data_IF_105771976256
#
_entry.id   IF_105771976256
#
_cell.length_a   1.000
_cell.length_b   1.000
_cell.length_c   1.000
_cell.angle_alpha   90.00
_cell.angle_beta   90.00
_cell.angle_gamma   90.00
#
_symmetry.space_group_name_H-M   'P 1'
#
loop_
_entity.id
_entity.type
_entity.pdbx_description
1 polymer ?
#
# COMPACT_ATOMS: atom_id res chain seq x y z
N UNK A 1 -2.37 5.57 15.45
CA UNK A 1 -1.96 6.41 14.08
C UNK A 1 -1.98 7.53 13.69
N UNK A 2 -2.78 8.46 14.38
CA UNK A 2 -2.93 10.07 14.20
C UNK A 2 -1.18 10.58 14.15
N UNK A 3 -0.45 10.29 14.75
CA UNK A 3 1.22 10.98 14.66
C UNK A 3 1.73 10.23 12.72
N UNK A 4 1.50 9.58 12.47
CA UNK A 4 1.46 9.42 10.98
C UNK A 4 1.11 10.35 10.72
N UNK A 5 -0.20 10.78 10.61
CA UNK A 5 -0.68 11.56 9.35
C UNK A 5 -0.16 12.72 9.66
N UNK A 6 0.53 13.59 10.66
CA UNK A 6 1.13 14.22 10.96
C UNK A 6 2.15 14.88 10.38
N UNK A 7 2.66 16.21 10.26
CA UNK A 7 3.91 16.84 9.65
C UNK A 7 5.24 16.27 10.75
N UNK A 8 5.90 15.22 10.76
CA UNK A 8 6.99 14.71 12.25
C UNK A 8 8.21 14.85 11.30
N UNK A 9 9.44 15.05 12.34
CA UNK A 9 10.97 14.95 11.55
C UNK A 9 11.01 13.57 11.27
N UNK A 10 12.31 13.21 10.40
CA UNK A 10 12.52 12.21 9.60
C UNK A 10 12.59 11.36 11.03
N UNK A 11 13.34 11.71 12.36
CA UNK A 11 13.93 11.33 13.45
C UNK A 11 12.46 10.67 14.10
N UNK A 12 11.49 11.31 14.04
CA UNK A 12 9.70 10.77 14.96
C UNK A 12 9.39 9.78 14.19
N UNK A 13 9.60 10.46 12.99
CA UNK A 13 9.08 9.58 11.95
C UNK A 13 9.54 7.38 12.14
N UNK A 14 11.03 7.65 12.13
CA UNK A 14 11.78 6.55 12.50
C UNK A 14 10.84 5.92 13.50
N UNK A 15 11.12 6.33 14.70
CA UNK A 15 10.45 5.90 15.86
C UNK A 15 8.83 5.67 15.78
N UNK A 16 8.08 5.85 14.84
CA UNK A 16 6.80 5.58 14.60
C UNK A 16 6.68 4.55 13.81
N UNK A 17 7.26 4.29 13.09
CA UNK A 17 7.79 3.38 12.14
C UNK A 17 7.89 2.07 12.96
N UNK A 18 8.58 2.22 13.94
CA UNK A 18 9.35 0.95 14.57
C UNK A 18 8.24 1.00 15.57
N UNK A 19 7.90 1.50 16.37
CA UNK A 19 6.57 1.24 16.87
C UNK A 19 5.57 0.67 16.41
N UNK A 20 4.98 1.25 15.28
CA UNK A 20 4.06 0.53 14.44
C UNK A 20 4.39 -0.90 14.36
N UNK A 21 5.11 -1.41 13.63
CA UNK A 21 5.78 -2.74 12.98
C UNK A 21 5.66 -3.07 14.94
N UNK A 22 6.24 -3.17 15.63
CA UNK A 22 6.18 -3.80 17.04
C UNK A 22 4.85 -3.88 17.77
N UNK A 23 4.12 -2.70 17.44
CA UNK A 23 2.14 -3.11 17.63
C UNK A 23 1.73 -3.75 16.89
N UNK A 24 2.01 -4.21 15.21
CA UNK A 24 1.30 -4.91 14.27
C UNK A 24 1.91 -6.40 14.79
N UNK A 25 2.85 -6.56 15.26
CA UNK A 25 3.66 -8.11 15.45
C UNK A 25 2.86 -8.40 16.91
N UNK A 26 2.70 -7.94 17.94
CA UNK A 26 2.52 -8.03 18.95
C UNK A 26 1.20 -7.99 19.26
N UNK A 27 0.62 -7.41 18.48
CA UNK A 27 -1.41 -7.41 18.84
C UNK A 27 -1.84 -7.15 17.40
N UNK A 28 -1.70 -8.45 16.50
CA UNK A 28 -1.89 -8.70 15.17
C UNK A 28 -3.93 -8.57 15.19
N UNK A 29 -4.66 -9.37 15.66
CA UNK A 29 -5.67 -8.92 16.07
C UNK A 29 -6.21 -7.51 16.54
N UNK A 30 -5.82 -6.71 16.81
CA UNK A 30 -6.08 -5.36 17.26
C UNK A 30 -6.38 -4.82 15.87
N UNK A 31 -5.06 -5.15 15.19
CA UNK A 31 -5.38 -4.27 13.50
C UNK A 31 -6.02 -4.93 12.56
N UNK A 32 -6.24 -6.66 12.55
CA UNK A 32 -6.86 -6.74 11.49
C UNK A 32 -8.15 -7.73 11.94
N UNK A 33 -8.49 -7.72 13.45
CA UNK A 33 -9.67 -8.41 13.44
C UNK A 33 -11.11 -7.46 14.09
N UNK A 34 -10.63 -6.20 15.28
CA UNK A 34 -10.83 -5.74 16.07
C UNK A 34 -11.56 -3.88 15.18
N UNK A 35 -11.27 -3.58 14.65
CA UNK A 35 -11.77 -2.63 13.56
C UNK A 35 -10.98 -2.39 12.18
N UNK A 36 -12.00 -2.54 11.07
CA UNK A 36 -11.31 -2.54 9.65
C UNK A 36 -10.79 -1.41 9.33
N UNK A 37 -11.34 -0.45 10.24
CA UNK A 37 -10.78 1.01 9.86
C UNK A 37 -9.64 1.64 10.10
N UNK A 38 -9.09 1.16 11.45
CA UNK A 38 -7.29 1.45 11.73
C UNK A 38 -7.04 0.73 10.91
N UNK A 39 -6.92 -0.85 9.74
CA UNK A 39 -6.05 -0.99 9.11
C UNK A 39 -6.15 0.06 7.66
N UNK A 40 -6.93 0.19 7.46
CA UNK A 40 -7.64 1.24 6.11
C UNK A 40 -6.54 2.56 6.47
N UNK A 41 -6.65 3.19 7.59
CA UNK A 41 -6.36 4.55 8.09
C UNK A 41 -4.49 4.22 8.14
N UNK A 42 -4.38 3.11 8.65
CA UNK A 42 -3.11 2.49 8.23
C UNK A 42 -2.56 2.65 7.19
N UNK A 43 -2.94 1.82 6.37
CA UNK A 43 -2.84 1.53 4.82
C UNK A 43 -2.69 3.00 4.17
N UNK A 44 -3.29 3.73 4.35
CA UNK A 44 -3.11 4.86 3.82
C UNK A 44 -2.18 5.62 4.32
N UNK A 45 -1.87 5.78 5.47
CA UNK A 45 -0.69 6.59 5.95
C UNK A 45 0.73 5.98 5.28
N UNK A 46 0.59 4.80 5.22
CA UNK A 46 1.98 3.63 4.83
C UNK A 46 2.02 3.87 3.23
N UNK A 47 1.32 4.15 2.48
CA UNK A 47 0.88 4.98 0.94
C UNK A 47 1.35 6.40 0.92
N UNK A 48 1.05 6.86 1.69
CA UNK A 48 1.51 8.44 1.66
C UNK A 48 2.87 8.59 2.09
N UNK A 49 3.28 7.52 2.95
CA UNK A 49 5.15 7.98 3.02
C UNK A 49 5.68 7.48 2.02
N UNK A 50 5.55 6.13 1.23
CA UNK A 50 5.62 5.87 0.48
C UNK A 50 5.85 6.54 -0.57
N UNK A 51 4.90 7.59 -0.80
CA UNK A 51 5.01 8.58 -1.84
C UNK A 51 6.40 10.17 -0.91
N UNK A 52 7.02 9.37 -0.03
CA UNK A 52 7.46 10.81 0.24
C UNK A 52 8.57 11.17 -0.24
N UNK A 53 9.28 12.15 -0.67
CA UNK A 53 10.33 12.83 -1.43
C UNK A 53 11.33 12.37 -0.72
N UNK A 54 11.36 12.18 0.68
CA UNK A 54 12.63 11.44 1.43
C UNK A 54 12.75 9.99 1.65
N UNK A 55 14.08 9.59 1.21
CA UNK A 55 14.49 8.05 0.73
C UNK A 55 14.41 7.43 2.06
N UNK A 56 14.69 8.06 3.24
CA UNK A 56 14.76 8.02 4.67
C UNK A 56 13.15 7.01 5.24
N UNK A 57 12.45 8.21 4.75
CA UNK A 57 11.10 8.12 4.84
C UNK A 57 10.58 6.68 4.21
N UNK A 58 10.82 6.60 2.92
CA UNK A 58 9.91 5.55 2.34
C UNK A 58 10.56 4.51 2.35
N UNK A 59 11.82 3.97 2.83
CA UNK A 59 12.59 2.98 2.89
C UNK A 59 11.88 2.25 4.24
N UNK A 60 11.54 2.92 5.22
CA UNK A 60 10.74 2.47 6.76
C UNK A 60 9.26 2.31 6.18
N UNK A 61 8.45 3.39 5.43
CA UNK A 61 6.84 3.00 5.35
C UNK A 61 7.02 1.58 4.39
N UNK A 62 7.79 1.70 3.34
CA UNK A 62 7.83 0.22 2.39
C UNK A 62 8.18 -0.93 3.24
N UNK A 63 9.57 -0.77 4.51
CA UNK A 63 9.50 -1.99 5.19
C UNK A 63 7.82 -1.83 6.12
N UNK A 64 7.36 -1.24 6.72
CA UNK A 64 6.10 -1.17 7.73
C UNK A 64 5.29 -2.20 7.05
N UNK A 65 5.01 -1.50 5.27
CA UNK A 65 3.99 -1.78 4.64
C UNK A 65 3.83 -3.40 4.66
N UNK A 66 4.95 -3.88 3.79
CA UNK A 66 5.60 -5.23 3.66
C UNK A 66 5.47 -6.00 5.28
N UNK A 67 6.04 -5.48 6.19
CA UNK A 67 5.79 -6.07 7.51
C UNK A 67 4.11 -6.73 7.75
N UNK A 68 3.16 -5.27 6.83
CA UNK A 68 1.86 -5.76 7.37
C UNK A 68 1.26 -6.38 6.30
N UNK A 69 1.55 -7.08 4.90
CA UNK A 69 1.29 -8.00 4.66
C UNK A 69 1.66 -9.47 5.15
N UNK A 70 2.94 -9.37 5.65
CA UNK A 70 3.34 -10.27 6.17
C UNK A 70 2.59 -11.13 7.39
N UNK A 71 2.45 -10.11 7.81
CA UNK A 71 1.67 -10.63 9.48
C UNK A 71 0.56 -10.88 9.35
N UNK A 72 -0.56 -10.20 8.10
CA UNK A 72 -1.41 -10.55 7.99
C UNK A 72 -1.72 -11.85 7.09
N UNK A 73 -0.72 -12.11 6.52
CA UNK A 73 -0.35 -13.77 5.79
C UNK A 73 -0.26 -14.49 6.86
N UNK A 74 0.57 -14.27 7.72
CA UNK A 74 0.67 -15.46 8.88
C UNK A 74 -0.53 -15.54 9.97
N UNK A 75 -0.79 -14.66 9.82
CA UNK A 75 -2.39 -14.67 11.10
C UNK A 75 -3.48 -15.54 10.08
N UNK A 76 -3.98 -16.37 9.08
CA UNK A 76 -4.67 -16.89 8.84
C UNK A 76 -5.74 -16.16 8.13
N UNK A 77 -5.14 -15.88 6.73
CA UNK A 77 -5.88 -15.48 5.11
C UNK A 77 -6.53 -14.03 5.23
N UNK A 78 -5.85 -13.26 6.34
CA UNK A 78 -6.46 -11.80 6.36
C UNK A 78 -5.59 -10.90 5.18
N UNK A 79 -4.82 -11.43 4.80
CA UNK A 79 -4.15 -10.82 3.19
C UNK A 79 -5.08 -10.35 2.26
N UNK A 80 -6.58 -10.93 2.30
CA UNK A 80 -7.09 -10.38 1.28
C UNK A 80 -7.72 -9.18 1.76
N UNK A 81 -7.91 -8.81 2.83
CA UNK A 81 -8.53 -7.90 3.47
C UNK A 81 -7.54 -6.41 3.44
N UNK A 82 -6.32 -6.92 4.04
CA UNK A 82 -5.46 -6.15 3.60
C UNK A 82 -5.35 -5.56 2.45
N UNK A 83 -5.08 -6.32 2.01
CA UNK A 83 -5.00 -5.76 -0.09
C UNK A 83 -6.36 -5.26 -0.26
N UNK A 84 -7.15 -5.50 -0.12
CA UNK A 84 -8.84 -4.51 -0.47
C UNK A 84 -8.29 -2.90 0.43
N UNK A 85 -8.11 -3.12 1.78
CA UNK A 85 -7.57 -2.01 2.29
C UNK A 85 -6.78 -0.90 1.76
N UNK A 86 -5.10 -1.96 1.79
CA UNK A 86 -4.49 -0.95 0.45
C UNK A 86 -5.32 -0.70 -0.82
N UNK A 87 -5.76 -1.33 -1.84
CA UNK A 87 -6.20 -0.86 -2.58
C UNK A 87 -7.16 0.10 -2.54
N UNK A 88 -7.92 0.42 -1.79
CA UNK A 88 -9.10 1.24 -1.29
C UNK A 88 -8.19 3.04 -0.45
N UNK A 89 -7.71 2.16 -0.13
CA UNK A 89 -6.91 3.33 0.53
C UNK A 89 -5.54 4.41 -0.72
N UNK A 90 -5.00 3.85 -1.66
CA UNK A 90 -4.75 4.07 -3.14
C UNK A 90 -5.80 5.18 -3.39
N UNK A 91 -6.97 4.46 -3.66
CA UNK A 91 -8.44 5.61 -4.24
C UNK A 91 -8.19 7.05 -3.04
N UNK A 92 -8.13 6.86 -1.75
CA UNK A 92 -8.51 7.84 -1.15
C UNK A 92 -7.22 8.89 -0.99
N UNK A 93 -6.14 8.39 -1.46
CA UNK A 93 -5.26 8.90 -1.40
C UNK A 93 -4.50 9.75 -2.48
N UNK A 94 -4.72 9.34 -3.66
CA UNK A 94 -5.04 10.06 -4.80
C UNK A 94 -6.40 11.21 -5.35
N UNK A 95 -7.21 10.75 -4.47
CA UNK A 95 -8.61 11.75 -4.33
C UNK A 95 -7.80 12.98 -3.27
N UNK A 96 -7.07 13.04 -2.51
CA UNK A 96 -6.82 13.94 -1.75
C UNK A 96 -5.48 14.87 -2.08
N UNK A 97 -4.76 14.13 -2.47
CA UNK A 97 -4.23 14.40 -3.61
C UNK A 97 -4.39 15.70 -4.89
N UNK A 98 -5.59 15.05 -5.32
CA UNK A 98 -5.94 15.82 -6.55
C UNK A 98 -7.22 16.91 -6.13
N UNK A 99 -7.58 16.54 -4.61
CA UNK A 99 -8.55 17.70 -3.74
C UNK A 99 -7.49 19.28 -3.49
N UNK A 100 -6.32 18.29 -2.79
CA UNK A 100 -5.34 19.46 -2.51
C UNK A 100 -4.81 20.12 -3.21
N UNK A 101 -4.86 19.65 -4.58
CA UNK A 101 -4.35 20.27 -5.84
C UNK A 101 -2.38 19.71 -5.84
N UNK A 102 -2.19 19.30 -4.99
CA UNK A 102 -0.46 18.50 -4.87
C UNK A 102 -0.60 16.85 -5.38
N UNK A 103 0.02 16.92 -6.64
CA UNK A 103 0.08 15.58 -6.87
C UNK A 103 0.50 14.91 -6.14
N UNK A 104 0.26 13.57 -5.87
CA UNK A 104 0.93 12.41 -5.35
C UNK A 104 2.64 12.17 -6.67
N UNK A 105 3.13 11.45 -5.67
CA UNK A 105 4.62 11.67 -6.46
C UNK A 105 4.93 10.07 -6.61
N UNK A 106 4.53 9.50 -7.40
CA UNK A 106 4.09 8.13 -8.40
C UNK A 106 5.40 7.51 -8.27
N UNK A 107 6.19 8.37 -8.59
CA UNK A 107 7.85 7.66 -9.08
C UNK A 107 7.97 6.97 -7.74
N UNK A 108 8.52 8.18 -6.73
CA UNK A 108 8.68 7.62 -5.35
C UNK A 108 8.15 6.71 -4.94
N UNK A 109 6.57 6.55 -4.98
CA UNK A 109 5.63 5.16 -4.57
C UNK A 109 6.07 4.28 -5.15
N UNK A 110 6.20 4.24 -6.53
CA UNK A 110 6.65 2.99 -7.21
C UNK A 110 7.89 2.38 -6.64
N UNK A 111 8.75 2.94 -6.55
CA UNK A 111 10.34 2.67 -6.20
C UNK A 111 10.10 1.83 -4.77
N UNK A 112 9.52 2.92 -3.94
CA UNK A 112 8.70 1.67 -2.61
C UNK A 112 8.09 0.40 -2.62
N UNK A 113 6.93 0.19 -3.64
CA UNK A 113 6.63 -1.11 -3.93
C UNK A 113 7.48 -1.86 -4.66
N UNK A 114 8.63 -1.57 -5.51
CA UNK A 114 9.77 -2.55 -5.88
C UNK A 114 10.53 -3.01 -4.80
N UNK A 115 10.29 -1.53 -3.63
CA UNK A 115 11.53 -2.80 -2.28
C UNK A 115 11.03 -3.58 -1.62
N UNK A 116 9.10 -3.37 -1.11
CA UNK A 116 8.02 -4.41 -1.19
C UNK A 116 8.17 -5.44 -1.76
N UNK A 117 8.53 -5.59 -3.41
CA UNK A 117 8.61 -6.51 -3.91
C UNK A 117 10.15 -7.60 -3.65
N UNK A 118 11.02 -6.58 -3.64
CA UNK A 118 12.32 -7.39 -3.00
C UNK A 118 12.45 -8.51 -1.22
N UNK A 119 11.82 -7.33 -0.61
CA UNK A 119 11.68 -7.99 0.33
C UNK A 119 10.78 -9.50 0.71
N UNK A 120 9.51 -8.85 -0.54
CA UNK A 120 8.62 -10.49 -0.44
C UNK A 120 9.38 -11.51 -1.34
N UNK A 121 10.65 -11.36 -1.95
CA UNK A 121 11.31 -12.07 -3.11
C UNK A 121 12.55 -12.78 -1.90
N UNK A 122 13.07 -11.74 -1.23
CA UNK A 122 13.87 -12.07 -0.48
C UNK A 122 13.60 -13.15 0.73
N UNK A 123 12.48 -12.84 1.74
CA UNK A 123 11.95 -13.88 2.26
C UNK A 123 11.59 -15.35 1.81
N UNK A 124 11.26 -15.16 0.53
CA UNK A 124 10.85 -16.72 0.09
C UNK A 124 12.01 -17.31 -0.37
N UNK A 125 13.03 -16.59 -0.75
CA UNK A 125 14.31 -17.39 -0.73
C UNK A 125 15.24 -17.55 0.70
N UNK A 126 14.98 -17.03 1.59
CA UNK A 126 15.74 -17.03 3.12
C UNK A 126 14.79 -17.90 4.41
N UNK A 127 13.81 -17.55 4.06
CA UNK A 127 13.08 -18.22 5.15
C UNK A 127 11.97 -19.50 4.69
N UNK A 128 12.49 -20.33 5.42
CA UNK A 128 11.52 -22.22 5.32
C UNK A 128 10.31 -21.74 5.27
N UNK A 129 9.29 -20.99 5.86
CA UNK A 129 8.59 -21.60 6.12
C UNK A 129 7.37 -20.70 5.07
N UNK A 130 8.06 -18.99 4.42
CA UNK A 130 7.36 -18.49 4.00
C UNK A 130 7.91 -19.41 2.21
N UNK A 131 9.08 -19.81 1.75
CA UNK A 131 9.21 -20.40 0.70
C UNK A 131 8.69 -21.78 0.82
N UNK A 132 7.86 -22.49 1.42
CA UNK A 132 6.78 -23.35 1.71
C UNK A 132 5.43 -22.95 1.55
N UNK A 133 5.19 -21.23 1.39
CA UNK A 133 3.98 -20.47 1.10
C UNK A 133 4.32 -19.71 0.16
N UNK A 134 4.83 -20.17 -1.27
CA UNK A 134 5.05 -19.62 -2.68
C UNK A 134 3.75 -18.67 -2.86
N UNK A 135 2.43 -19.27 -2.40
CA UNK A 135 1.81 -18.30 -2.47
C UNK A 135 1.68 -16.66 -2.43
N UNK A 136 2.43 -16.72 -1.27
CA UNK A 136 2.61 -15.43 -0.80
C UNK A 136 3.38 -13.97 -1.36
N UNK A 137 4.34 -14.32 -1.63
CA UNK A 137 5.16 -13.68 -3.15
C UNK A 137 4.56 -13.34 -4.47
N UNK A 138 3.63 -14.67 -4.45
CA UNK A 138 2.88 -13.77 -6.08
C UNK A 138 1.38 -12.87 -5.73
N UNK A 139 0.64 -13.10 -4.51
CA UNK A 139 0.18 -12.26 -3.82
C UNK A 139 0.39 -10.69 -3.58
N UNK A 140 1.40 -10.72 -3.48
CA UNK A 140 2.49 -9.10 -2.90
C UNK A 140 2.67 -8.72 -4.66
N UNK A 141 3.23 -9.30 -5.84
CA UNK A 141 3.41 -9.61 -7.10
C UNK A 141 2.40 -8.77 -7.57
N UNK A 142 1.16 -9.38 -7.28
CA UNK A 142 -0.34 -9.06 -7.84
C UNK A 142 -1.00 -7.67 -7.51
N UNK A 143 -0.72 -7.49 -6.46
CA UNK A 143 -1.02 -6.28 -5.46
C UNK A 143 -0.20 -4.94 -5.97
N UNK A 144 0.88 -5.08 -6.23
CA UNK A 144 2.03 -4.21 -6.90
C UNK A 144 1.66 -4.06 -8.16
N UNK A 145 1.29 -4.80 -9.18
CA UNK A 145 0.88 -4.62 -10.23
C UNK A 145 -0.36 -3.92 -10.51
N UNK A 146 -1.08 -4.10 -9.48
CA UNK A 146 -2.81 -3.99 -9.57
C UNK A 146 -2.41 -2.34 -9.13
N UNK A 147 -1.77 -1.91 -8.44
CA UNK A 147 -1.69 -0.38 -7.64
C UNK A 147 -1.00 0.47 -8.80
N UNK A 148 0.00 -0.54 -9.34
CA UNK A 148 1.12 0.76 -10.79
C UNK A 148 -0.36 0.94 -12.08
N UNK A 149 -0.60 -0.26 -12.11
CA UNK A 149 -1.93 -0.38 -13.01
C UNK A 149 -3.23 1.24 -12.61
N UNK A 150 -3.58 0.88 -11.39
CA UNK A 150 -4.54 1.89 -11.05
C UNK A 150 -3.90 3.24 -11.40
N UNK A 151 -2.60 3.53 -10.99
CA UNK A 151 -1.56 4.43 -10.80
C UNK A 151 -1.75 5.51 -12.28
N UNK A 152 -1.17 4.77 -12.65
CA UNK A 152 -1.06 4.84 -14.61
C UNK A 152 -1.95 5.10 -15.06
N UNK A 153 -2.94 4.50 -14.82
CA UNK A 153 -4.67 5.08 -15.35
C UNK A 153 -5.38 6.31 -14.77
N UNK A 154 -4.92 6.35 -13.31
CA UNK A 154 -5.14 7.50 -12.85
C UNK A 154 -4.61 8.93 -13.56
N UNK A 155 -3.29 8.60 -13.50
CA UNK A 155 -2.45 9.78 -14.35
C UNK A 155 -2.92 10.18 -15.68
N UNK A 156 -3.08 9.08 -16.38
CA UNK A 156 -3.75 9.30 -17.88
C UNK A 156 -5.26 10.36 -17.52
N UNK A 157 -5.84 10.23 -16.97
CA UNK A 157 -7.04 10.39 -16.70
C UNK A 157 -7.54 12.04 -17.18
N UNK A 158 -6.13 12.65 -15.97
CA UNK A 158 -5.63 14.40 -16.11
C UNK A 158 -5.08 14.61 -17.23
N UNK A 159 -4.03 13.83 -17.94
CA UNK A 159 -3.66 14.27 -19.17
C UNK A 159 -4.71 14.26 -20.63
N UNK A 160 -5.56 12.83 -20.49
CA UNK A 160 -6.69 12.92 -21.43
C UNK A 160 -8.22 13.53 -20.72
N UNK A 161 -8.06 14.62 -20.10
CA UNK A 161 -9.87 14.89 -19.43
C UNK A 161 -10.52 16.05 -20.72
N UNK A 162 -10.00 16.11 -21.57
CA UNK A 162 -10.61 16.94 -23.10
C UNK A 162 -11.18 15.82 -24.11
N UNK A 163 -10.52 14.33 -23.93
CA UNK A 163 -11.12 13.32 -24.71
C UNK A 163 -11.95 12.36 -24.29
N UNK A 164 -13.71 12.76 -24.32
CA UNK A 164 -14.25 11.84 -23.93
C UNK A 164 -14.26 10.47 -23.83
N UNK A 165 -13.70 9.79 -25.02
CA UNK A 165 -13.99 8.70 -25.50
C UNK A 165 -12.54 7.61 -24.38
N UNK A 166 -11.53 8.34 -24.57
CA UNK A 166 -10.13 7.85 -23.65
C UNK A 166 -10.75 8.50 -22.27
N UNK A 167 -11.31 9.38 -21.67
CA UNK A 167 -11.52 9.55 -20.11
C UNK A 167 -12.45 8.40 -19.92
N UNK A 168 -13.70 8.16 -20.82
CA UNK A 168 -14.37 6.81 -20.65
C UNK A 168 -13.61 5.11 -20.17
N UNK A 169 -12.96 4.76 -20.84
CA UNK A 169 -12.05 3.86 -21.44
C UNK A 169 -10.98 3.72 -20.03
N UNK A 170 -10.73 4.75 -19.87
CA UNK A 170 -9.40 5.24 -18.39
C UNK A 170 -10.70 5.00 -16.94
N UNK A 171 -11.47 5.58 -17.23
CA UNK A 171 -12.51 5.47 -15.80
C UNK A 171 -12.75 4.35 -15.88
N UNK A 172 -13.31 3.19 -16.64
CA UNK A 172 -13.50 1.71 -16.61
C UNK A 172 -12.40 0.73 -16.28
N UNK A 173 -10.92 1.14 -16.80
CA UNK A 173 -10.12 0.66 -16.21
C UNK A 173 -9.11 0.65 -15.35
N UNK A 174 -9.49 1.59 -14.45
CA UNK A 174 -9.56 2.11 -13.11
C UNK A 174 -10.14 1.57 -12.12
N UNK A 175 -11.54 1.65 -12.67
CA UNK A 175 -12.80 0.78 -11.59
C UNK A 175 -12.35 -0.65 -11.94
N UNK A 176 -12.13 -1.17 -12.79
CA UNK A 176 -11.60 -2.29 -12.87
C UNK A 176 -10.30 -3.06 -12.04
N UNK A 177 -9.66 -2.24 -11.82
CA UNK A 177 -8.48 -2.32 -11.24
C UNK A 177 -9.35 -2.84 -9.56
N UNK A 178 -9.62 -2.17 -9.27
CA UNK A 178 -10.48 -2.10 -7.68
C UNK A 178 -11.22 -2.73 -7.67
N UNK A 179 -11.93 -3.36 -8.84
CA UNK A 179 -12.62 -5.10 -8.70
C UNK A 179 -11.44 -6.29 -8.80
N UNK A 180 -10.85 -5.83 -9.22
CA UNK A 180 -9.07 -7.13 -8.85
C UNK A 180 -9.18 -7.80 -7.65
N UNK A 181 -10.35 -7.62 -6.25
CA UNK A 181 -10.03 -8.17 -5.21
C UNK A 181 -11.32 -9.00 -5.13
N UNK A 182 -11.17 -10.56 -5.48
CA UNK A 182 -12.61 -11.25 -5.59
C UNK A 182 -12.72 -12.01 -4.42
N UNK A 183 -12.66 -11.33 -3.48
CA UNK A 183 -13.34 -12.37 -2.21
C UNK A 183 -14.36 -10.92 -1.38
N UNK A 184 -15.48 -10.17 -2.23
CA UNK A 184 -16.42 -9.63 -1.92
C UNK A 184 -17.31 -10.55 -2.22
#
# INVERSE_FOLDING_TARGET
>A
MHMLACNQSVQALECIFVSQRTLVKKFPDMIFEQETEQCGELCLQLLRHCASRLPAVRSQAAASLYLLMRESFESGSRLARVKMQITMSLSTLVSNATREGMWLNEDCLRRSLKTVLIYSETDANTDPHIRANSSFSEQVKDLVFNIHMILSDTVKLKEFANDFEMTIDLMYRVAKGYQTNPDL
#
